data_IF_064631444676
#
_entry.id   IF_064631444676
#
_cell.length_a   1.000
_cell.length_b   1.000
_cell.length_c   1.000
_cell.angle_alpha   90.00
_cell.angle_beta   90.00
_cell.angle_gamma   90.00
#
_symmetry.space_group_name_H-M   'P 1'
#
loop_
_entity.id
_entity.type
_entity.pdbx_description
1 polymer ?
#
# COMPACT_ATOMS: atom_id res chain seq x y z
N UNK A 1 -29.87 -7.92 -11.19
CA UNK A 1 -28.60 -6.85 -11.73
C UNK A 1 -27.75 -6.81 -10.40
N UNK A 2 -26.48 -7.40 -10.89
CA UNK A 2 -25.31 -7.77 -10.40
C UNK A 2 -24.71 -6.37 -10.08
N UNK A 3 -24.71 -5.69 -8.79
CA UNK A 3 -24.47 -4.64 -8.50
C UNK A 3 -22.54 -4.47 -8.82
N UNK A 4 -22.46 -3.62 -9.99
CA UNK A 4 -21.30 -3.71 -10.69
C UNK A 4 -20.04 -3.37 -9.42
N UNK A 5 -19.42 -4.44 -9.06
CA UNK A 5 -18.12 -4.18 -8.75
C UNK A 5 -17.30 -4.18 -9.57
N UNK A 6 -17.78 -2.58 -10.45
CA UNK A 6 -16.60 -2.26 -11.09
C UNK A 6 -15.38 -1.97 -10.71
N UNK A 7 -14.15 -2.02 -11.65
CA UNK A 7 -12.99 -1.34 -11.34
C UNK A 7 -12.38 -0.27 -10.39
N UNK A 8 -13.59 0.56 -10.17
CA UNK A 8 -13.94 1.48 -9.07
C UNK A 8 -13.39 1.34 -8.02
N UNK A 9 -14.20 -0.17 -7.49
CA UNK A 9 -13.79 -0.31 -5.83
C UNK A 9 -13.25 -1.06 -5.35
N UNK A 10 -12.08 -1.82 -6.97
CA UNK A 10 -10.65 -2.49 -6.67
C UNK A 10 -9.91 -0.97 -6.72
N UNK A 11 -9.87 -0.11 -7.28
CA UNK A 11 -8.77 0.84 -7.48
C UNK A 11 -9.23 1.66 -6.15
N UNK A 12 -10.06 1.80 -5.76
CA UNK A 12 -10.46 1.93 -3.99
C UNK A 12 -9.69 1.36 -3.08
N UNK A 13 -9.81 0.05 -3.16
CA UNK A 13 -8.96 -0.90 -2.15
C UNK A 13 -7.67 -0.82 -2.65
N UNK A 14 -6.92 -0.58 -3.30
CA UNK A 14 -5.08 -0.31 -3.91
C UNK A 14 -4.75 0.92 -2.80
N UNK A 15 -5.96 2.16 -3.02
CA UNK A 15 -5.56 3.17 -2.74
C UNK A 15 -5.68 3.62 -1.34
N UNK A 16 -6.91 2.84 -0.66
CA UNK A 16 -6.49 2.45 0.66
C UNK A 16 -5.55 2.10 1.20
N UNK A 17 -4.50 0.79 0.48
CA UNK A 17 -3.83 -0.21 0.76
C UNK A 17 -2.78 0.92 1.59
N UNK A 18 -1.76 2.14 -0.10
CA UNK A 18 -0.94 3.11 0.23
C UNK A 18 -1.11 4.15 1.57
N UNK A 19 -2.37 4.66 1.83
CA UNK A 19 -3.41 5.33 2.55
C UNK A 19 -2.46 4.63 4.31
N UNK A 20 -3.09 3.43 4.24
CA UNK A 20 -3.00 2.67 5.66
C UNK A 20 -1.60 2.70 5.59
N UNK A 21 -0.53 2.47 4.59
CA UNK A 21 0.97 2.17 5.06
C UNK A 21 1.48 3.69 5.04
N UNK A 22 0.99 4.96 4.55
CA UNK A 22 1.55 5.99 5.10
C UNK A 22 1.57 6.46 6.61
N UNK A 23 -0.28 5.93 6.99
CA UNK A 23 -0.29 6.31 8.45
C UNK A 23 0.53 5.42 9.24
N UNK A 24 0.74 3.75 9.01
CA UNK A 24 1.70 3.50 10.02
C UNK A 24 3.45 3.96 10.29
N UNK A 25 3.80 4.37 8.57
CA UNK A 25 5.07 5.39 8.86
C UNK A 25 4.85 6.61 9.56
N UNK A 26 4.09 7.33 9.66
CA UNK A 26 3.20 8.29 10.07
C UNK A 26 3.72 7.84 11.73
N UNK A 27 2.80 7.31 12.39
CA UNK A 27 2.92 6.35 13.70
C UNK A 27 3.88 6.41 14.08
N UNK A 28 4.74 5.08 13.20
CA UNK A 28 6.11 5.19 14.28
C UNK A 28 6.79 6.17 14.22
N UNK A 29 7.27 7.19 13.21
CA UNK A 29 7.61 8.53 13.14
C UNK A 29 7.54 9.08 14.28
N UNK A 30 6.47 9.26 14.90
CA UNK A 30 5.92 9.88 15.86
C UNK A 30 6.03 9.69 17.39
N UNK A 31 6.06 8.26 17.30
CA UNK A 31 6.19 7.49 18.34
C UNK A 31 7.63 8.00 18.63
N UNK A 32 8.65 7.48 17.61
CA UNK A 32 10.30 8.00 17.93
C UNK A 32 10.18 9.04 17.69
N UNK A 33 10.00 10.12 17.30
CA UNK A 33 10.00 12.16 17.74
C UNK A 33 9.54 11.98 19.72
N UNK A 34 8.67 10.96 19.73
CA UNK A 34 8.19 11.20 21.47
C UNK A 34 9.67 10.87 22.27
N UNK A 35 10.67 9.91 21.67
CA UNK A 35 11.22 9.62 22.62
C UNK A 35 12.73 10.54 22.17
N UNK A 36 12.38 11.70 21.26
CA UNK A 36 13.75 12.28 21.52
C UNK A 36 13.52 13.65 22.46
N UNK A 37 14.84 13.83 22.52
CA UNK A 37 15.60 15.58 23.60
C UNK A 37 14.71 16.49 22.87
N UNK A 38 13.95 17.62 23.61
CA UNK A 38 12.97 18.48 23.46
C UNK A 38 13.23 19.55 21.73
N UNK A 39 14.86 19.68 21.82
CA UNK A 39 15.76 20.52 20.66
C UNK A 39 15.59 20.02 19.24
N UNK A 40 15.59 18.34 19.37
CA UNK A 40 15.85 17.30 18.39
C UNK A 40 14.05 16.94 18.19
N UNK A 41 13.81 16.64 19.40
CA UNK A 41 11.75 16.72 18.84
C UNK A 41 11.15 17.84 17.89
N UNK A 42 11.32 19.07 18.61
CA UNK A 42 10.78 20.23 17.80
C UNK A 42 11.01 20.04 16.36
N UNK A 43 12.08 19.71 15.49
CA UNK A 43 12.58 19.63 14.47
C UNK A 43 11.56 18.08 13.86
N UNK A 44 11.82 17.00 14.16
CA UNK A 44 11.08 15.95 13.73
C UNK A 44 9.72 15.98 14.07
N UNK A 45 9.32 17.00 14.89
CA UNK A 45 7.58 17.09 14.91
C UNK A 45 7.24 17.73 13.97
N UNK A 46 7.89 19.08 13.56
CA UNK A 46 7.93 19.91 11.99
C UNK A 46 8.17 19.19 10.27
N UNK A 47 8.95 18.08 10.87
CA UNK A 47 8.74 16.82 9.21
C UNK A 47 7.75 16.64 9.60
N UNK A 48 7.03 16.00 10.61
CA UNK A 48 6.26 14.90 10.41
C UNK A 48 5.05 15.38 9.78
N UNK A 49 4.75 16.82 10.48
CA UNK A 49 3.47 17.74 9.96
C UNK A 49 3.29 17.94 8.42
N UNK A 50 4.99 18.27 7.84
CA UNK A 50 4.79 18.21 6.57
C UNK A 50 4.58 17.09 6.13
N UNK A 51 4.90 15.94 6.33
CA UNK A 51 5.09 14.28 5.58
C UNK A 51 2.74 14.22 6.10
N UNK A 52 2.71 14.57 7.25
CA UNK A 52 0.94 14.51 7.52
C UNK A 52 0.40 15.11 6.17
N UNK A 53 0.79 16.19 6.09
CA UNK A 53 -0.09 17.13 4.92
C UNK A 53 -0.05 16.45 3.41
N UNK A 54 1.09 15.78 3.21
CA UNK A 54 1.83 14.80 1.83
C UNK A 54 0.52 14.05 2.10
N UNK A 55 0.25 13.21 3.16
CA UNK A 55 -0.97 12.16 3.29
C UNK A 55 -1.91 12.21 2.96
N UNK A 56 -2.86 13.49 3.41
CA UNK A 56 -3.80 14.36 3.62
C UNK A 56 -3.98 14.78 2.34
N UNK A 57 -2.79 15.32 1.14
CA UNK A 57 -3.13 15.53 -0.15
C UNK A 57 -3.39 14.58 -0.86
N UNK A 58 -2.15 13.40 -0.72
CA UNK A 58 -2.73 11.99 -1.15
C UNK A 58 -4.23 11.35 -1.10
N UNK A 59 -4.99 11.51 -0.30
CA UNK A 59 -6.34 11.20 -0.03
C UNK A 59 -7.19 12.00 -0.16
N UNK A 60 -6.70 13.22 -0.33
CA UNK A 60 -7.53 13.85 -0.82
C UNK A 60 -7.82 13.60 -2.87
N UNK A 61 -6.84 13.22 -3.25
CA UNK A 61 -6.79 12.97 -4.72
C UNK A 61 -7.11 11.83 -4.82
N UNK A 62 -7.10 11.17 -3.90
CA UNK A 62 -8.09 9.68 -3.80
C UNK A 62 -9.27 9.80 -3.87
N UNK A 63 -9.81 10.97 -2.72
CA UNK A 63 -11.25 10.51 -3.36
C UNK A 63 -11.74 11.97 -4.08
N UNK A 64 -11.20 12.67 -4.59
CA UNK A 64 -11.98 13.36 -5.81
C UNK A 64 -11.65 11.89 -7.25
N UNK A 65 -10.56 11.48 -7.14
CA UNK A 65 -10.88 10.67 -8.48
C UNK A 65 -11.65 9.55 -7.94
N UNK A 66 -11.99 9.08 -6.81
CA UNK A 66 -13.28 8.04 -6.89
C UNK A 66 -14.89 8.90 -7.06
N UNK A 67 -14.92 10.04 -7.24
CA UNK A 67 -15.79 10.42 -7.44
C UNK A 67 -16.04 10.70 -9.31
N UNK A 68 -15.37 10.04 -10.11
CA UNK A 68 -14.89 10.40 -11.40
C UNK A 68 -14.88 9.55 -12.32
N UNK A 69 -14.63 8.32 -11.81
CA UNK A 69 -15.04 7.38 -12.20
C UNK A 69 -14.30 6.59 -13.06
N UNK A 70 -14.43 5.70 -14.49
CA UNK A 70 -13.00 4.67 -14.83
C UNK A 70 -12.28 4.93 -15.59
N UNK A 71 -12.78 6.25 -16.39
CA UNK A 71 -11.75 7.01 -17.44
C UNK A 71 -10.66 7.54 -16.78
N UNK A 72 -11.07 7.98 -15.75
CA UNK A 72 -9.82 9.46 -14.89
C UNK A 72 -8.56 8.91 -14.15
N UNK A 73 -8.84 6.72 -13.95
CA UNK A 73 -8.23 6.17 -13.17
C UNK A 73 -6.87 6.07 -13.66
N UNK A 74 -6.07 6.05 -14.52
CA UNK A 74 -4.54 6.12 -15.05
C UNK A 74 -3.94 7.21 -15.13
N UNK A 75 -4.48 8.39 -15.66
CA UNK A 75 -4.41 9.73 -15.23
C UNK A 75 -4.11 9.88 -13.38
N UNK A 76 -5.35 9.54 -12.76
CA UNK A 76 -5.19 9.40 -10.88
C UNK A 76 -3.75 8.85 -10.57
N UNK A 77 -3.52 7.29 -11.15
CA UNK A 77 -2.63 6.56 -10.54
C UNK A 77 -1.39 6.79 -10.79
N UNK A 78 -0.98 7.36 -11.84
CA UNK A 78 0.49 7.93 -12.17
C UNK A 78 0.48 9.00 -11.26
N UNK A 79 -0.67 10.15 -10.69
CA UNK A 79 0.03 11.17 -10.06
C UNK A 79 0.13 10.81 -8.96
N UNK A 80 -1.00 9.27 -8.01
CA UNK A 80 -0.70 9.20 -6.91
C UNK A 80 0.73 8.50 -6.45
N UNK A 81 1.12 7.47 -7.42
CA UNK A 81 2.35 6.84 -7.31
C UNK A 81 3.55 8.21 -7.46
N UNK A 82 3.47 9.33 -7.83
CA UNK A 82 4.21 10.59 -7.47
C UNK A 82 4.12 10.61 -6.58
N UNK A 83 2.93 11.49 -5.88
CA UNK A 83 2.92 11.57 -4.47
C UNK A 83 3.24 10.75 -3.45
N UNK A 84 3.37 9.47 -3.76
CA UNK A 84 3.54 7.99 -2.88
C UNK A 84 5.62 8.10 -2.92
N UNK A 85 5.98 8.54 -3.98
CA UNK A 85 7.69 8.63 -4.07
C UNK A 85 8.17 9.69 -2.94
N UNK A 86 7.25 10.71 -3.37
CA UNK A 86 7.94 11.99 -2.62
C UNK A 86 7.54 11.78 -1.23
N UNK A 87 6.85 10.85 -0.55
CA UNK A 87 6.47 10.10 1.07
C UNK A 87 7.81 9.85 1.02
N UNK A 88 7.73 8.67 0.11
CA UNK A 88 9.31 8.06 0.42
C UNK A 88 10.35 8.35 0.78
N UNK A 89 10.54 9.75 -0.14
CA UNK A 89 11.59 10.43 -0.43
C UNK A 89 11.90 11.39 1.31
N UNK A 90 10.65 12.08 1.03
CA UNK A 90 10.59 12.81 2.66
C UNK A 90 10.83 11.70 3.97
N UNK A 91 10.43 10.19 4.13
CA UNK A 91 10.66 9.05 5.14
C UNK A 91 12.17 8.69 4.88
N UNK A 92 12.73 8.79 3.94
CA UNK A 92 14.36 8.66 3.87
C UNK A 92 15.44 9.73 4.70
N UNK A 93 14.30 10.72 4.38
CA UNK A 93 15.71 12.05 4.65
C UNK A 93 14.69 12.05 6.08
N UNK A 94 14.08 12.02 6.67
CA UNK A 94 13.27 11.79 8.14
C UNK A 94 14.69 10.87 8.88
N UNK A 95 14.71 9.64 8.49
CA UNK A 95 15.44 8.41 9.08
C UNK A 95 16.93 9.17 9.04
N UNK A 96 17.41 9.71 7.93
CA UNK A 96 18.96 10.02 7.68
C UNK A 96 18.88 10.88 8.61
N UNK A 97 18.14 11.79 9.03
CA UNK A 97 17.95 13.13 9.84
C UNK A 97 17.95 12.20 11.24
N UNK A 98 17.50 11.63 11.78
CA UNK A 98 16.55 11.65 13.04
C UNK A 98 16.99 10.17 13.17
N UNK A 99 16.95 9.01 12.53
CA UNK A 99 16.93 7.93 12.33
C UNK A 99 18.50 7.12 12.57
N UNK A 100 19.07 8.05 13.14
CA UNK A 100 20.59 7.53 13.84
C UNK A 100 20.61 5.72 14.47
N UNK A 101 19.86 4.91 14.76
CA UNK A 101 20.45 3.89 14.88
C UNK A 101 19.75 2.72 14.25
N UNK A 102 19.81 1.73 13.62
CA UNK A 102 19.40 0.40 13.01
C UNK A 102 18.07 0.16 13.75
N UNK A 103 18.15 0.05 14.66
CA UNK A 103 16.35 -0.23 15.33
C UNK A 103 15.39 0.49 15.37
N UNK A 104 15.84 2.11 15.16
CA UNK A 104 14.57 3.00 14.85
C UNK A 104 14.49 2.90 13.18
N UNK A 105 15.21 2.17 12.48
CA UNK A 105 14.96 2.46 10.81
C UNK A 105 14.33 0.66 10.84
N UNK A 106 14.19 0.12 11.69
CA UNK A 106 13.61 -1.64 11.70
C UNK A 106 12.47 -1.41 11.86
N UNK A 107 12.16 -0.51 12.67
CA UNK A 107 10.66 -0.21 13.80
C UNK A 107 10.07 0.23 12.40
N UNK A 108 10.27 1.33 11.96
CA UNK A 108 10.10 1.91 10.71
C UNK A 108 9.79 0.97 9.43
N UNK A 109 10.48 0.22 9.11
CA UNK A 109 10.65 -1.07 8.21
C UNK A 109 9.20 -1.77 8.99
N UNK A 110 9.23 -2.02 9.79
CA UNK A 110 8.57 -3.69 10.37
C UNK A 110 6.54 -2.83 10.31
N UNK A 111 6.51 -1.53 10.94
CA UNK A 111 5.75 -0.76 10.92
C UNK A 111 4.75 -1.14 9.27
N UNK A 112 5.78 -0.73 8.38
CA UNK A 112 5.29 -0.55 6.87
C UNK A 112 5.14 -1.57 6.39
N UNK A 113 5.81 -3.02 6.50
CA UNK A 113 5.82 -4.42 6.07
C UNK A 113 4.69 -4.86 6.39
N UNK A 114 4.29 -4.47 8.13
CA UNK A 114 2.70 -5.03 8.48
C UNK A 114 1.11 -4.47 7.68
N UNK A 115 1.67 -3.31 7.65
CA UNK A 115 0.62 -2.28 7.22
C UNK A 115 0.44 -2.89 5.71
N UNK A 116 1.38 -3.11 5.19
CA UNK A 116 1.29 -3.17 3.26
C UNK A 116 0.36 -4.81 2.96
N UNK A 117 1.03 -5.60 4.04
CA UNK A 117 0.66 -7.21 4.26
C UNK A 117 -0.75 -7.14 4.56
N UNK A 118 -0.89 -6.51 5.54
CA UNK A 118 -2.38 -6.13 6.50
C UNK A 118 -3.08 -5.63 4.95
N UNK A 119 -3.07 -4.50 4.56
CA UNK A 119 -3.76 -4.10 3.34
C UNK A 119 -3.74 -5.07 2.06
N UNK A 120 -3.04 -6.08 1.57
CA UNK A 120 -3.18 -7.07 0.95
C UNK A 120 -3.77 -7.87 1.31
N UNK A 121 -3.49 -8.50 2.31
CA UNK A 121 -4.91 -9.30 2.82
C UNK A 121 -6.24 -9.08 2.29
N UNK A 122 -6.27 -7.83 3.51
CA UNK A 122 -7.84 -7.50 3.86
C UNK A 122 -8.36 -6.28 1.94
N UNK A 123 -7.45 -6.74 0.82
CA UNK A 123 -8.05 -6.25 0.02
C UNK A 123 -8.09 -7.49 -1.14
N UNK A 124 -7.57 -8.76 -0.67
CA UNK A 124 -7.49 -9.84 -1.65
C UNK A 124 -8.90 -10.67 -0.95
N UNK A 125 -9.46 -10.60 0.45
CA UNK A 125 -10.82 -10.93 1.12
C UNK A 125 -11.70 -10.26 0.48
N UNK A 126 -11.39 -8.89 0.33
CA UNK A 126 -12.52 -8.28 -0.73
C UNK A 126 -13.06 -8.69 -2.13
N UNK A 127 -11.93 -8.79 -2.72
CA UNK A 127 -12.28 -9.23 -3.88
C UNK A 127 -13.07 -10.98 -4.05
N UNK A 128 -11.99 -11.93 -2.64
CA UNK A 128 -12.97 -13.00 -2.83
C UNK A 128 -14.16 -13.23 -2.84
N UNK A 129 -14.74 -12.40 -1.52
CA UNK A 129 -16.21 -12.04 -1.46
C UNK A 129 -16.74 -11.37 -2.64
N UNK A 130 -16.29 -10.46 -3.52
CA UNK A 130 -16.86 -9.77 -4.44
C UNK A 130 -16.75 -11.12 -5.98
N UNK A 131 -16.14 -11.67 -6.19
CA UNK A 131 -15.96 -13.13 -6.74
C UNK A 131 -17.05 -13.91 -6.54
N UNK A 132 -17.39 -14.27 -5.53
CA UNK A 132 -18.73 -15.19 -4.73
C UNK A 132 -19.98 -14.51 -5.87
N UNK A 133 -20.28 -13.38 -5.70
CA UNK A 133 -21.14 -12.79 -6.84
C UNK A 133 -21.25 -13.69 -8.12
N UNK A 134 -21.26 -13.93 -8.56
CA UNK A 134 -20.84 -14.05 -10.08
C UNK A 134 -21.15 -15.79 -10.04
N UNK A 135 -21.55 -16.82 -10.53
CA UNK A 135 -21.58 -17.92 -11.07
C UNK A 135 -19.95 -18.76 -10.76
N UNK A 136 -20.38 -19.86 -10.68
CA UNK A 136 -18.72 -20.59 -10.67
C UNK A 136 -18.08 -20.45 -11.75
N UNK A 137 -18.65 -21.09 -12.80
CA UNK A 137 -18.64 -21.53 -14.59
C UNK A 137 -17.55 -20.00 -14.92
N UNK A 138 -18.24 -18.31 -13.94
CA UNK A 138 -18.03 -17.06 -14.54
C UNK A 138 -16.86 -16.99 -13.58
N UNK A 139 -16.59 -17.24 -13.08
CA UNK A 139 -15.68 -16.84 -11.63
C UNK A 139 -14.10 -17.59 -11.32
N UNK A 140 -14.06 -18.26 -11.88
CA UNK A 140 -12.96 -19.69 -12.29
C UNK A 140 -11.24 -18.69 -12.34
N UNK A 141 -11.68 -17.60 -13.14
CA UNK A 141 -9.97 -16.66 -13.77
C UNK A 141 -10.07 -15.42 -12.53
N UNK A 142 -10.98 -15.28 -11.60
CA UNK A 142 -11.08 -14.62 -10.39
C UNK A 142 -10.59 -15.15 -9.69
N UNK A 143 -11.51 -16.17 -9.32
CA UNK A 143 -10.91 -17.14 -8.36
C UNK A 143 -9.09 -17.56 -8.05
N UNK A 144 -8.29 -17.75 -9.18
CA UNK A 144 -7.38 -17.80 -9.70
C UNK A 144 -6.42 -16.67 -9.49
N UNK A 145 -6.96 -15.41 -10.07
CA UNK A 145 -6.11 -14.34 -9.42
C UNK A 145 -5.90 -13.83 -7.66
N UNK A 146 -7.11 -13.90 -7.46
CA UNK A 146 -6.86 -13.93 -5.77
C UNK A 146 -6.63 -14.61 -5.17
N UNK A 147 -6.17 -15.85 -5.84
CA UNK A 147 -5.59 -17.16 -5.08
C UNK A 147 -4.18 -16.85 -5.16
N UNK A 148 -3.64 -16.57 -6.35
CA UNK A 148 -2.90 -16.32 -6.64
C UNK A 148 -1.95 -14.94 -6.02
N UNK A 149 -2.95 -13.92 -5.77
CA UNK A 149 -2.81 -12.55 -5.39
C UNK A 149 -2.34 -13.28 -3.13
N UNK A 150 -2.92 -14.14 -3.06
CA UNK A 150 -2.76 -14.84 -1.85
C UNK A 150 -1.30 -15.02 -1.14
N UNK A 151 -1.34 -16.17 -2.36
CA UNK A 151 -0.10 -16.54 -2.46
C UNK A 151 1.17 -15.93 -2.29
N UNK A 152 1.41 -14.47 -3.69
CA UNK A 152 2.52 -13.57 -3.57
C UNK A 152 2.49 -13.20 -2.46
N UNK A 153 1.47 -12.31 -1.52
CA UNK A 153 1.07 -11.96 -0.33
C UNK A 153 1.93 -12.82 0.75
N UNK A 154 1.71 -14.15 1.05
CA UNK A 154 2.53 -15.35 1.89
C UNK A 154 4.48 -14.96 1.57
N UNK A 155 4.43 -15.16 0.45
CA UNK A 155 5.88 -15.08 -0.08
C UNK A 155 6.29 -13.79 0.08
N UNK A 156 5.64 -12.38 0.43
CA UNK A 156 6.13 -11.24 0.73
C UNK A 156 6.57 -11.30 1.95
N UNK A 157 5.52 -11.35 2.57
CA UNK A 157 5.97 -11.45 4.52
C UNK A 157 6.86 -12.56 4.64
N UNK A 158 7.18 -14.03 4.36
CA UNK A 158 8.85 -14.52 4.29
C UNK A 158 9.34 -13.50 4.17
N UNK A 159 9.78 -12.81 2.99
CA UNK A 159 10.71 -12.21 2.54
C UNK A 159 10.64 -10.82 3.54
N UNK A 160 9.94 -10.41 4.13
CA UNK A 160 10.15 -9.32 4.39
C UNK A 160 10.49 -9.43 6.14
N UNK A 161 9.84 -10.41 6.53
CA UNK A 161 10.57 -10.86 7.95
C UNK A 161 11.55 -11.24 8.30
N UNK A 162 12.09 -11.87 7.28
CA UNK A 162 13.54 -12.41 7.23
C UNK A 162 14.26 -10.93 7.12
N UNK A 163 14.48 -9.96 5.84
CA UNK A 163 14.93 -8.63 6.40
C UNK A 163 15.15 -8.06 7.90
N UNK A 164 13.44 -8.19 8.09
CA UNK A 164 13.67 -7.75 9.34
C UNK A 164 14.36 -8.59 10.40
N UNK A 165 14.28 -9.73 10.77
CA UNK A 165 14.89 -10.44 11.76
C UNK A 165 16.47 -10.58 11.28
N UNK A 166 17.36 -10.34 10.46
CA UNK A 166 18.68 -9.93 9.91
C UNK A 166 19.29 -9.38 10.63
N UNK A 167 19.06 -8.29 10.61
CA UNK A 167 18.73 -6.61 11.71
C UNK A 167 19.97 -6.43 10.70
N UNK A 168 21.10 -6.95 9.73
CA UNK A 168 22.01 -5.83 9.19
C UNK A 168 21.84 -5.51 7.83
N UNK A 169 20.61 -5.86 7.54
CA UNK A 169 19.91 -5.00 6.46
C UNK A 169 20.04 -3.32 5.98
N UNK A 170 20.99 -3.00 4.96
CA UNK A 170 20.95 -1.21 5.29
C UNK A 170 19.31 -0.80 4.82
N UNK A 171 18.92 0.58 4.98
CA UNK A 171 17.52 0.74 4.52
C UNK A 171 17.14 1.12 3.46
N UNK A 172 18.14 1.26 2.62
CA UNK A 172 18.03 1.27 0.84
C UNK A 172 17.84 -0.22 0.50
N UNK A 173 18.42 -1.30 1.28
CA UNK A 173 17.71 -2.53 0.87
C UNK A 173 16.56 -2.78 1.70
N UNK A 174 16.17 -2.71 2.43
CA UNK A 174 14.53 -2.32 3.39
C UNK A 174 13.46 -1.79 2.40
N UNK A 175 14.02 -0.52 1.83
CA UNK A 175 12.74 0.08 1.32
C UNK A 175 12.54 -0.17 -0.34
N UNK A 176 13.97 -0.81 -0.79
CA UNK A 176 13.63 -1.74 -2.15
C UNK A 176 12.70 -3.34 -2.31
N UNK A 177 13.22 -3.68 -0.69
CA UNK A 177 11.99 -4.59 -0.56
C UNK A 177 10.47 -4.77 -0.40
N UNK A 178 10.36 -3.44 0.49
CA UNK A 178 9.03 -3.11 -0.13
C UNK A 178 8.60 -2.56 -1.07
N UNK A 179 9.35 -1.57 -2.42
CA UNK A 179 9.16 -1.27 -3.26
C UNK A 179 8.52 -2.41 -4.06
N UNK A 180 9.63 -3.49 -4.12
CA UNK A 180 9.38 -4.57 -4.87
C UNK A 180 8.25 -5.27 -4.30
N UNK A 181 7.58 -5.89 -3.27
CA UNK A 181 6.23 -6.03 -2.81
C UNK A 181 5.58 -5.31 -3.32
N UNK A 182 5.42 -3.94 -3.69
CA UNK A 182 4.20 -2.87 -3.79
C UNK A 182 4.08 -3.55 -4.95
N UNK A 183 5.24 -3.14 -5.91
CA UNK A 183 5.10 -3.51 -7.44
C UNK A 183 4.40 -5.12 -7.86
N UNK A 184 4.50 -6.06 -6.43
CA UNK A 184 4.09 -7.01 -6.96
C UNK A 184 2.67 -7.15 -6.44
N UNK A 185 1.66 -6.38 -5.56
CA UNK A 185 0.61 -6.39 -5.21
C UNK A 185 0.12 -5.31 -6.66
N UNK A 186 0.65 -4.77 -6.78
CA UNK A 186 -0.23 -3.73 -8.04
C UNK A 186 -0.42 -4.76 -9.30
N UNK A 187 0.72 -5.22 -10.05
CA UNK A 187 0.15 -6.76 -10.67
C UNK A 187 -0.70 -7.44 -10.69
N UNK A 188 -0.73 -8.30 -8.85
CA UNK A 188 -2.09 -8.73 -8.86
C UNK A 188 -3.43 -8.01 -9.17
N UNK A 189 -3.31 -6.85 -8.08
CA UNK A 189 -4.40 -6.43 -8.54
C UNK A 189 -4.75 -6.25 -9.81
N UNK A 190 -4.19 -5.05 -10.89
CA UNK A 190 -4.19 -5.15 -12.28
C UNK A 190 -4.77 -6.70 -13.08
N UNK A 191 -4.17 -8.27 -12.37
CA UNK A 191 -4.79 -9.08 -12.76
C UNK A 191 -6.36 -9.41 -12.71
N UNK A 192 -6.25 -9.40 -11.37
CA UNK A 192 -7.77 -9.37 -10.77
C UNK A 192 -8.67 -8.60 -11.40
N UNK A 193 -8.65 -7.36 -11.58
CA UNK A 193 -9.40 -6.15 -12.09
C UNK A 193 -9.13 -6.67 -13.59
N UNK A 194 -8.77 -7.07 -14.51
CA UNK A 194 -8.60 -7.42 -15.82
C UNK A 194 -10.00 -8.86 -16.00
N UNK A 195 -9.85 -10.11 -14.86
CA UNK A 195 -10.50 -10.93 -14.88
C UNK A 195 -11.57 -10.72 -14.55
N UNK A 196 -12.36 -9.56 -13.49
CA UNK A 196 -13.24 -8.97 -13.16
C UNK A 196 -13.88 -8.48 -14.24
N UNK A 197 -13.24 -7.43 -15.49
CA UNK A 197 -14.13 -7.47 -16.72
C UNK A 197 -14.30 -8.17 -18.10
N UNK A 198 -13.82 -9.42 -17.65
CA UNK A 198 -13.97 -10.52 -18.30
C UNK A 198 -15.45 -11.93 -18.28
N UNK A 199 -14.58 -11.11 -16.90
CA UNK A 199 -16.67 -12.15 -16.14
C UNK A 199 -17.80 -11.06 -16.33
N UNK A 200 -17.51 -10.25 -16.38
CA UNK A 200 -18.77 -9.20 -16.85
C UNK A 200 -19.10 -8.74 -18.31
N UNK A 201 -17.69 -8.61 -18.54
CA UNK A 201 -18.59 -9.21 -20.39
C UNK A 201 -18.70 -10.25 -20.68
N UNK A 202 -18.54 -11.36 -20.20
CA UNK A 202 -19.54 -12.43 -20.70
C UNK A 202 -20.86 -12.74 -20.25
N UNK A 203 -21.09 -11.80 -20.20
CA UNK A 203 -22.44 -11.95 -19.27
C UNK A 203 -23.75 -11.31 -20.61
N UNK A 204 -22.95 -10.45 -21.80
CA UNK A 204 -23.68 -10.49 -23.07
C UNK A 204 -23.69 -11.22 -23.65
#
# INVERSE_FOLDING_TARGET
MATQSSSAHLFLGWAKARIDEMDATLASLENKAAEMKAEARVKADQFIVDMKKRRDEFASTVNKQAAAGEAAWDSAKVRLEAEWKGFETDTTKYLETFGKNMEQQLDVFQSQATAQLHAWRGTADKLDAAAKEFAIERRREIDAAVARMKTDATLAEEKLQKLAGAGTESWTALTAALAETRASFDRAHRATQEAFKRATSSSQ
#
